data_IF_652006704166
#
_entry.id   IF_652006704166
#
_cell.length_a   1.000
_cell.length_b   1.000
_cell.length_c   1.000
_cell.angle_alpha   90.00
_cell.angle_beta   90.00
_cell.angle_gamma   90.00
#
_symmetry.space_group_name_H-M   'P 1'
#
loop_
_entity.id
_entity.type
_entity.pdbx_description
1 polymer ?
#
# COMPACT_ATOMS: atom_id res chain seq x y z
N UNK A 1 -13.19 3.79 6.05
CA UNK A 1 -12.12 4.17 5.47
C UNK A 1 -11.38 4.90 6.60
N UNK A 2 -10.46 4.68 7.92
CA UNK A 2 -10.11 5.38 9.09
C UNK A 2 -8.25 5.18 9.45
N UNK A 3 -7.64 4.26 8.52
CA UNK A 3 -6.54 4.19 8.47
C UNK A 3 -5.55 5.24 7.40
N UNK A 4 -4.96 5.55 7.93
CA UNK A 4 -4.40 6.31 6.64
C UNK A 4 -3.42 5.95 5.51
N UNK A 5 -3.38 6.50 4.48
CA UNK A 5 -2.91 5.53 3.10
C UNK A 5 -1.27 5.58 3.37
N UNK A 6 -1.20 4.64 3.13
CA UNK A 6 0.70 4.37 3.34
C UNK A 6 1.07 5.17 1.99
N UNK A 7 2.46 5.21 1.96
CA UNK A 7 2.84 6.05 0.35
C UNK A 7 4.64 5.92 0.44
N UNK A 8 5.33 5.83 -0.48
CA UNK A 8 7.18 6.06 -0.79
C UNK A 8 6.75 7.16 -1.72
N UNK A 9 7.54 7.46 -2.23
CA UNK A 9 8.47 8.14 -3.15
C UNK A 9 9.60 7.60 -3.28
N UNK A 10 9.93 8.12 -4.99
CA UNK A 10 11.54 8.29 -5.28
C UNK A 10 11.72 9.23 -6.57
N UNK A 11 12.82 9.77 -6.93
CA UNK A 11 13.50 10.21 -7.75
C UNK A 11 14.56 9.50 -8.61
N UNK A 12 13.48 8.97 -9.95
CA UNK A 12 14.37 8.35 -11.03
C UNK A 12 14.20 8.43 -12.58
N UNK A 13 14.24 7.99 -13.46
CA UNK A 13 14.35 8.00 -14.25
C UNK A 13 13.15 7.62 -15.50
N UNK A 14 12.73 7.75 -16.89
CA UNK A 14 12.02 6.46 -17.47
C UNK A 14 12.00 5.47 -16.84
N UNK A 15 11.04 4.49 -16.85
CA UNK A 15 11.07 3.27 -16.30
C UNK A 15 11.83 3.08 -15.24
N UNK A 16 11.64 3.83 -13.93
CA UNK A 16 11.97 3.27 -12.91
C UNK A 16 10.71 2.81 -11.92
N UNK A 17 11.16 1.94 -11.68
CA UNK A 17 10.42 0.79 -10.36
C UNK A 17 9.89 1.52 -9.10
N UNK A 18 8.75 1.77 -8.52
CA UNK A 18 8.75 1.50 -7.28
C UNK A 18 7.14 1.03 -6.78
N UNK A 19 7.79 0.14 -5.45
CA UNK A 19 6.78 -0.57 -4.67
C UNK A 19 5.73 0.40 -3.74
N UNK A 20 5.20 0.31 -3.81
CA UNK A 20 3.93 1.12 -3.29
C UNK A 20 3.12 0.12 -2.34
N UNK A 21 3.62 0.60 -0.74
CA UNK A 21 2.94 0.12 0.21
C UNK A 21 1.41 0.08 0.52
N UNK A 22 1.17 -0.95 0.71
CA UNK A 22 -0.68 -1.49 1.59
C UNK A 22 -0.79 -1.62 2.28
N UNK A 23 -1.88 -1.26 3.31
CA UNK A 23 -2.51 -1.44 4.46
C UNK A 23 -3.88 -1.55 4.16
N UNK A 24 -4.54 -2.49 5.73
CA UNK A 24 -5.84 -2.33 5.65
C UNK A 24 -6.98 -1.23 5.93
N UNK A 25 -7.60 -0.35 5.23
CA UNK A 25 -8.15 0.62 4.96
C UNK A 25 -9.19 1.29 6.30
N UNK A 26 -9.40 0.32 7.41
CA UNK A 26 -10.05 1.07 7.97
C UNK A 26 -8.91 0.66 9.76
N UNK A 27 -7.89 -0.34 9.41
CA UNK A 27 -6.65 -0.23 10.82
C UNK A 27 -5.35 -0.84 10.13
N UNK A 28 -4.61 0.19 10.24
CA UNK A 28 -3.27 -0.09 9.86
C UNK A 28 -2.46 -0.98 10.29
N UNK A 29 -2.91 -1.87 11.48
CA UNK A 29 -1.60 -2.78 12.55
C UNK A 29 -2.60 -4.35 11.85
N UNK A 30 -3.70 -4.21 10.62
CA UNK A 30 -4.22 -5.58 10.52
C UNK A 30 -2.85 -6.27 9.53
N UNK A 31 -2.32 -7.09 10.49
CA UNK A 31 -1.00 -7.71 9.87
C UNK A 31 -0.96 -8.78 8.64
N UNK A 32 -2.55 -9.07 8.27
CA UNK A 32 -2.66 -9.95 7.05
C UNK A 32 -2.81 -9.01 5.79
N UNK A 33 -2.61 -7.70 6.40
CA UNK A 33 -2.97 -7.28 5.21
C UNK A 33 -1.91 -6.04 4.96
N UNK A 34 -0.06 -6.36 5.16
CA UNK A 34 0.33 -5.91 4.46
C UNK A 34 0.90 -6.37 3.58
N UNK A 35 1.01 -5.44 2.52
CA UNK A 35 1.74 -5.81 1.27
C UNK A 35 2.49 -4.68 0.54
N UNK A 36 2.73 -4.99 -0.66
CA UNK A 36 3.00 -4.43 -1.70
C UNK A 36 3.01 -4.34 -3.23
N UNK A 37 2.87 -3.61 -4.33
CA UNK A 37 2.52 -3.95 -5.84
C UNK A 37 3.95 -2.77 -6.30
N UNK A 38 4.44 -3.68 -7.29
CA UNK A 38 5.62 -2.91 -7.76
C UNK A 38 4.62 -2.41 -9.31
N UNK A 39 4.95 -0.75 -9.34
CA UNK A 39 4.62 -0.06 -10.11
C UNK A 39 5.78 0.59 -11.23
N UNK A 40 4.84 1.08 -12.32
CA UNK A 40 6.13 1.77 -13.14
C UNK A 40 5.47 2.17 -14.68
N UNK A 41 5.94 3.29 -15.24
CA UNK A 41 5.42 3.31 -16.41
C UNK A 41 6.47 3.35 -17.21
N UNK A 42 7.10 2.18 -18.60
CA UNK A 42 8.18 2.16 -19.07
C UNK A 42 8.76 3.37 -19.73
N UNK A 43 8.26 4.09 -20.39
CA UNK A 43 8.83 5.40 -21.09
C UNK A 43 8.65 6.95 -19.92
N UNK A 44 8.46 6.27 -19.03
CA UNK A 44 8.25 7.84 -17.56
C UNK A 44 9.08 7.49 -16.27
N UNK A 45 8.79 8.45 -15.33
CA UNK A 45 8.90 10.17 -15.56
C UNK A 45 10.04 10.64 -16.66
N UNK A 46 9.75 10.77 -17.25
CA UNK A 46 11.06 12.20 -18.13
C UNK A 46 11.27 13.56 -17.33
N UNK A 47 12.16 13.74 -17.75
CA UNK A 47 12.74 14.74 -16.91
C UNK A 47 11.98 15.88 -15.98
N UNK A 48 11.02 16.18 -16.77
CA UNK A 48 10.25 17.70 -16.37
C UNK A 48 8.51 16.55 -16.20
N UNK A 49 8.51 15.91 -15.79
CA UNK A 49 7.29 14.85 -15.17
C UNK A 49 7.22 14.22 -13.73
N UNK A 50 6.26 14.10 -13.80
CA UNK A 50 6.01 13.27 -12.21
C UNK A 50 5.06 12.24 -13.03
N UNK A 51 5.11 10.52 -12.30
CA UNK A 51 4.15 9.88 -12.21
C UNK A 51 3.69 9.72 -10.87
N UNK A 52 2.52 9.45 -10.95
CA UNK A 52 1.06 9.61 -9.53
C UNK A 52 0.69 8.61 -9.25
N UNK A 53 0.46 7.54 -8.74
CA UNK A 53 0.20 6.10 -8.51
C UNK A 53 -0.63 5.78 -7.16
N UNK A 54 -2.07 5.52 -7.50
CA UNK A 54 -3.19 4.90 -6.05
C UNK A 54 -2.94 3.44 -6.64
N UNK A 55 -2.43 2.67 -5.49
CA UNK A 55 -3.17 0.91 -5.13
C UNK A 55 -3.78 0.90 -4.48
N UNK A 56 -5.01 -0.23 -4.55
CA UNK A 56 -6.07 -0.97 -4.14
C UNK A 56 -5.99 -2.43 -4.50
N UNK A 57 -6.15 -2.82 -3.19
CA UNK A 57 -6.48 -4.77 -2.88
C UNK A 57 -7.72 -4.91 -2.60
N UNK A 58 -7.98 -6.20 -3.06
CA UNK A 58 -9.41 -6.65 -2.18
C UNK A 58 -9.10 -7.64 -1.00
N UNK A 59 -8.33 -7.78 -0.96
CA UNK A 59 -8.03 -8.66 0.67
C UNK A 59 -6.36 -8.74 1.46
N UNK A 60 -6.38 -9.95 2.04
CA UNK A 60 -5.23 -9.85 2.35
C UNK A 60 -4.25 -10.74 1.62
N UNK A 61 -2.93 -10.73 2.21
CA UNK A 61 -1.93 -11.87 1.38
C UNK A 61 -2.54 -13.31 1.25
N UNK A 62 -2.01 -13.65 0.26
CA UNK A 62 -2.49 -14.97 -0.56
C UNK A 62 -2.60 -16.00 0.73
N UNK A 63 -1.34 -16.00 1.45
CA UNK A 63 -0.50 -17.12 2.14
C UNK A 63 -0.91 -16.66 3.80
N UNK A 64 -1.61 -15.42 4.21
CA UNK A 64 -1.49 -14.87 5.30
C UNK A 64 -1.23 -15.79 6.56
N UNK A 65 -0.57 -16.15 7.47
CA UNK A 65 -0.09 -16.76 8.33
C UNK A 65 0.92 -16.46 9.71
N UNK A 66 0.95 -14.97 9.72
CA UNK A 66 1.66 -14.43 10.83
C UNK A 66 1.12 -13.63 12.18
N UNK A 67 -0.11 -14.50 12.73
CA UNK A 67 -0.84 -13.81 13.78
C UNK A 67 -1.22 -12.28 13.74
N UNK A 68 -1.04 -11.86 14.41
CA UNK A 68 -1.11 -9.80 14.70
C UNK A 68 -3.03 -9.47 14.93
N UNK A 69 -3.37 -8.31 14.41
CA UNK A 69 -5.08 -7.99 14.50
C UNK A 69 -5.39 -8.87 13.42
N UNK A 70 -6.30 -9.43 13.58
CA UNK A 70 -7.56 -9.88 12.97
C UNK A 70 -8.36 -8.81 11.81
N UNK A 71 -8.84 -8.93 11.05
CA UNK A 71 -9.45 -8.20 10.42
C UNK A 71 -11.24 -7.71 11.09
N UNK A 72 -11.44 -8.78 11.52
CA UNK A 72 -12.71 -9.13 11.88
C UNK A 72 -12.71 -8.49 13.71
N UNK A 73 -11.38 -8.72 14.09
CA UNK A 73 -11.26 -7.53 15.20
C UNK A 73 -10.97 -6.32 15.46
N UNK A 74 -11.32 -5.83 14.57
CA UNK A 74 -11.02 -4.39 13.93
C UNK A 74 -11.90 -3.62 14.70
N UNK A 75 -11.97 -2.59 16.12
CA UNK A 75 -12.52 -1.51 16.35
C UNK A 75 -12.78 -0.49 15.38
N UNK A 76 -11.99 -0.09 14.84
CA UNK A 76 -12.01 1.27 13.74
C UNK A 76 -12.13 2.18 13.92
N UNK A 77 -11.59 2.98 15.54
CA UNK A 77 -11.69 4.24 16.34
C UNK A 77 -10.86 5.22 15.95
N UNK A 78 -9.54 4.89 15.68
CA UNK A 78 -8.58 5.86 15.44
C UNK A 78 -7.81 5.37 13.86
N UNK A 79 -8.20 4.32 13.08
CA UNK A 79 -7.39 4.29 12.03
C UNK A 79 -6.29 3.42 12.25
N UNK A 80 -5.83 2.53 13.48
CA UNK A 80 -4.80 1.55 13.70
C UNK A 80 -5.35 0.33 14.27
N UNK A 81 -6.44 -0.02 14.71
CA UNK A 81 -6.88 -0.75 14.99
C UNK A 81 -8.49 -1.16 15.27
#
# INVERSE_FOLDING_TARGET
>A
AKAIVPSTKKVGGPGTRLDVPITHVNASYVRSHFDAMEVGVPDGPKADEIVLALVMTMGARVHARVGGLAASAIKGEDGLR
#
